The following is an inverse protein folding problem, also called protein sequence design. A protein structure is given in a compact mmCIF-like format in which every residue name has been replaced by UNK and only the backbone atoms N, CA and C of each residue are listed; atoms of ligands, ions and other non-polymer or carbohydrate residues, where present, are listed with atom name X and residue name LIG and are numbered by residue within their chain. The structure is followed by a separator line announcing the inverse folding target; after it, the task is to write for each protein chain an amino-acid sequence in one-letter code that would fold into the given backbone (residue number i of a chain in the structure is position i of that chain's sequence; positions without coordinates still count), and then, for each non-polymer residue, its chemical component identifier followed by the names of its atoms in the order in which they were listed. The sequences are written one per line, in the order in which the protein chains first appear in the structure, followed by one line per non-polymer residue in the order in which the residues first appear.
data_IF_635559462868
#
_entry.id   IF_635559462868
#
_cell.length_a   1.000
_cell.length_b   1.000
_cell.length_c   1.000
_cell.angle_alpha   90.00
_cell.angle_beta   90.00
_cell.angle_gamma   90.00
#
_symmetry.space_group_name_H-M   'P 1'
#
loop_
_entity.id
_entity.type
_entity.pdbx_description
1 polymer ?
#
# COMPACT_ATOMS: atom_id res chain seq x y z
N UNK A 1 -11.07 -17.26 5.68
CA UNK A 1 -9.79 -17.33 6.92
C UNK A 1 -8.51 -17.69 6.76
N UNK A 2 -7.81 -16.95 6.25
CA UNK A 2 -6.47 -16.87 6.60
C UNK A 2 -5.49 -17.46 7.25
N UNK A 3 -4.98 -18.01 7.87
CA UNK A 3 -3.98 -18.25 9.19
C UNK A 3 -2.79 -17.44 8.81
N UNK A 4 -2.68 -16.62 8.91
CA UNK A 4 -0.87 -15.71 9.02
C UNK A 4 0.22 -16.92 9.31
N UNK A 5 1.14 -16.98 8.66
CA UNK A 5 2.05 -17.58 8.24
C UNK A 5 2.81 -17.48 9.16
N UNK A 6 3.27 -16.53 9.98
CA UNK A 6 4.27 -16.03 10.34
C UNK A 6 5.21 -15.41 9.94
N UNK A 7 5.26 -14.97 8.62
CA UNK A 7 6.19 -14.26 8.18
C UNK A 7 5.69 -12.73 7.81
N UNK A 8 6.77 -11.99 8.43
CA UNK A 8 7.04 -10.27 8.07
C UNK A 8 7.80 -10.17 7.01
N UNK A 9 7.47 -9.17 6.67
CA UNK A 9 8.94 -7.88 5.45
C UNK A 9 8.76 -6.80 6.03
N UNK A 10 10.17 -6.67 6.72
CA UNK A 10 10.11 -4.93 6.84
C UNK A 10 11.06 -4.31 5.52
N UNK A 11 10.47 -3.53 5.03
CA UNK A 11 10.74 -2.57 4.07
C UNK A 11 10.46 -1.21 4.36
N UNK A 12 11.25 -0.31 4.07
CA UNK A 12 11.71 0.98 3.96
C UNK A 12 11.05 2.13 3.08
N UNK A 13 9.85 2.64 3.80
CA UNK A 13 9.39 3.90 2.93
C UNK A 13 10.39 4.79 2.98
N UNK A 14 11.20 5.22 2.23
CA UNK A 14 12.45 6.30 2.16
C UNK A 14 11.25 7.37 0.95
N UNK A 15 11.88 8.59 0.73
CA UNK A 15 11.94 9.57 0.31
C UNK A 15 11.94 9.73 -1.61
N UNK A 16 12.26 8.26 -2.00
CA UNK A 16 12.77 7.62 -3.29
C UNK A 16 13.52 8.74 -4.40
N UNK A 17 13.31 8.39 -5.46
CA UNK A 17 14.28 9.29 -6.56
C UNK A 17 13.72 8.63 -7.81
N UNK A 18 13.30 9.69 -8.51
CA UNK A 18 12.89 9.63 -9.82
C UNK A 18 13.68 8.30 -11.11
N UNK A 19 13.22 7.14 -11.72
CA UNK A 19 14.11 6.51 -12.38
C UNK A 19 15.12 7.29 -13.35
N UNK A 20 14.05 8.63 -13.77
CA UNK A 20 15.28 9.30 -14.88
C UNK A 20 14.44 10.57 -14.72
N UNK A 21 15.55 11.77 -15.71
CA UNK A 21 15.46 13.55 -15.69
C UNK A 21 14.14 13.91 -16.01
N UNK A 22 13.05 12.94 -17.09
CA UNK A 22 11.90 13.32 -16.65
C UNK A 22 11.17 13.20 -15.42
N UNK A 23 11.47 12.86 -14.47
CA UNK A 23 10.84 12.57 -13.22
C UNK A 23 9.57 11.13 -13.55
N UNK A 24 9.69 10.79 -14.34
CA UNK A 24 8.64 9.86 -14.75
C UNK A 24 9.47 8.57 -14.11
N UNK A 25 8.91 7.52 -13.62
CA UNK A 25 9.17 6.28 -13.00
C UNK A 25 9.90 6.32 -11.50
N UNK A 26 10.14 5.23 -10.74
CA UNK A 26 10.84 5.56 -9.51
C UNK A 26 10.75 5.01 -8.43
N UNK A 27 10.83 4.78 -7.11
CA UNK A 27 10.19 4.32 -6.08
C UNK A 27 10.59 5.37 -5.01
N UNK A 28 9.65 5.05 -4.10
CA UNK A 28 9.45 5.49 -3.01
C UNK A 28 8.49 6.78 -2.94
N UNK A 29 8.12 7.38 -1.76
CA UNK A 29 7.26 8.42 -1.47
C UNK A 29 7.06 9.21 -2.76
N UNK A 30 8.29 10.11 -2.94
CA UNK A 30 7.76 10.94 -4.48
C UNK A 30 7.15 10.08 -5.38
N UNK A 31 7.66 8.79 -5.59
CA UNK A 31 6.89 7.94 -7.15
C UNK A 31 5.46 7.54 -6.75
N UNK A 32 5.14 7.28 -5.03
CA UNK A 32 3.75 7.33 -5.04
C UNK A 32 2.83 8.22 -4.99
N UNK A 33 4.05 9.45 -4.54
CA UNK A 33 2.92 10.89 -4.71
C UNK A 33 2.54 11.18 -5.87
N UNK A 34 3.43 11.15 -6.69
CA UNK A 34 3.03 11.35 -8.37
C UNK A 34 2.28 10.84 -9.04
N UNK A 35 2.35 9.64 -8.89
CA UNK A 35 1.45 8.59 -9.62
C UNK A 35 0.17 7.98 -8.70
N UNK A 36 0.04 8.08 -7.52
CA UNK A 36 -0.76 7.63 -6.96
C UNK A 36 -1.22 8.41 -5.68
N UNK A 37 -1.17 9.96 -5.15
CA UNK A 37 -1.37 10.29 -4.35
C UNK A 37 -3.19 10.55 -4.64
N UNK A 38 -3.71 10.66 -5.76
CA UNK A 38 -4.96 10.83 -6.01
C UNK A 38 -5.47 9.63 -5.68
N UNK A 39 -5.01 8.24 -5.93
CA UNK A 39 -5.78 7.40 -5.51
C UNK A 39 -5.83 7.05 -3.71
N UNK A 40 -5.22 7.05 -2.97
CA UNK A 40 -5.32 7.47 -1.57
C UNK A 40 -6.01 8.78 -1.41
N UNK A 41 -5.80 9.83 -1.86
CA UNK A 41 -7.04 10.66 -1.69
C UNK A 41 -7.95 10.31 -1.70
N UNK A 42 -8.65 9.81 -2.76
CA UNK A 42 -10.04 9.32 -3.11
C UNK A 42 -10.48 8.26 -2.00
N UNK A 43 -9.60 7.25 -1.58
CA UNK A 43 -9.98 6.31 -0.20
C UNK A 43 -9.98 7.06 0.95
N UNK A 44 -9.32 8.05 1.36
CA UNK A 44 -9.21 8.73 2.36
C UNK A 44 -10.88 9.50 2.71
N UNK A 45 -11.46 9.97 0.91
CA UNK A 45 -12.44 10.98 1.29
C UNK A 45 -13.21 10.10 1.30
N UNK A 46 -13.61 8.54 0.57
CA UNK A 46 -14.39 7.30 0.69
C UNK A 46 -14.55 7.28 2.35
N UNK A 47 -13.60 7.02 3.37
CA UNK A 47 -13.84 6.36 4.40
C UNK A 47 -14.27 7.57 5.48
N UNK A 48 -14.28 8.93 5.20
CA UNK A 48 -14.61 9.92 5.57
C UNK A 48 -16.20 10.42 5.17
N UNK A 49 -16.56 9.84 3.81
CA UNK A 49 -18.32 9.72 3.23
C UNK A 49 -18.80 8.51 4.11
N UNK A 50 -18.01 7.91 4.45
CA UNK A 50 -18.26 6.60 5.56
C UNK A 50 -18.75 7.06 6.64
N UNK A 51 -18.46 8.33 7.63
CA UNK A 51 -18.39 8.05 9.01
C UNK A 51 -16.68 7.76 9.36
N UNK A 52 -15.87 7.72 9.08
CA UNK A 52 -14.35 7.38 9.38
C UNK A 52 -13.88 9.14 10.11
N UNK A 53 -13.32 8.71 11.19
CA UNK A 53 -13.05 10.23 11.94
C UNK A 53 -11.76 9.40 12.23
N UNK A 54 -10.80 9.92 10.76
CA UNK A 54 -8.95 9.67 10.47
C UNK A 54 -8.34 10.38 12.08
N UNK A 55 -8.98 11.39 12.62
CA UNK A 55 -7.85 11.81 13.58
C UNK A 55 -7.93 10.96 14.99
N UNK A 56 -9.05 10.34 15.36
CA UNK A 56 -9.12 9.55 16.49
C UNK A 56 -8.40 8.34 16.28
N UNK A 57 -7.66 7.95 15.31
CA UNK A 57 -6.91 6.78 15.17
C UNK A 57 -5.40 7.45 14.14
N UNK A 58 -5.36 8.81 14.50
CA UNK A 58 -3.63 9.64 13.82
C UNK A 58 -3.41 9.71 12.67
N UNK A 59 -4.40 9.46 11.85
CA UNK A 59 -4.51 9.81 10.60
C UNK A 59 -4.77 11.60 10.30
N UNK A 60 -4.10 12.22 9.19
CA UNK A 60 -4.21 13.52 9.11
C UNK A 60 -4.43 13.71 7.60
N UNK A 61 -3.58 12.74 6.83
CA UNK A 61 -4.01 12.72 5.23
C UNK A 61 -3.85 11.61 4.53
N UNK A 62 -3.62 11.60 3.70
CA UNK A 62 -3.70 10.20 2.29
C UNK A 62 -2.89 9.51 2.49
N UNK A 63 -1.33 10.20 2.97
CA UNK A 63 -0.28 9.60 2.86
C UNK A 63 0.41 8.94 4.37
N UNK A 64 -0.71 9.36 5.68
CA UNK A 64 -0.73 8.60 6.12
C UNK A 64 -1.21 7.22 6.11
N UNK A 65 -2.59 7.19 6.05
CA UNK A 65 -3.23 5.90 5.17
C UNK A 65 -2.52 5.40 4.46
N UNK A 66 -1.74 6.07 3.56
CA UNK A 66 -0.76 5.02 2.53
C UNK A 66 0.06 4.22 3.21
N UNK A 67 1.00 5.41 4.31
CA UNK A 67 2.10 4.81 5.03
C UNK A 67 1.81 3.68 6.15
N UNK A 68 0.36 3.50 6.72
CA UNK A 68 0.19 2.45 7.22
C UNK A 68 -0.07 1.34 7.06
N UNK A 69 -1.16 1.61 5.63
CA UNK A 69 -1.63 0.77 4.97
C UNK A 69 -0.53 0.11 4.28
N UNK A 70 0.74 0.29 4.10
CA UNK A 70 1.75 0.27 3.38
C UNK A 70 2.49 -0.79 4.40
N UNK A 71 2.83 -0.31 5.68
CA UNK A 71 3.58 -1.42 6.39
C UNK A 71 2.81 -2.46 7.16
N UNK A 72 1.09 -2.32 6.78
CA UNK A 72 0.56 -3.32 7.42
C UNK A 72 0.06 -4.82 6.42
N UNK A 73 0.65 -4.29 5.32
CA UNK A 73 0.84 -5.49 3.99
C UNK A 73 1.98 -6.12 4.27
N UNK A 74 2.60 -5.35 5.00
CA UNK A 74 4.41 -5.98 5.12
C UNK A 74 4.37 -7.13 6.34
N UNK A 75 3.12 -6.71 7.33
CA UNK A 75 2.69 -7.49 8.47
C UNK A 75 1.50 -8.59 8.12
N UNK A 76 0.92 -8.55 7.33
CA UNK A 76 -0.38 -9.34 7.29
C UNK A 76 -1.13 -9.06 5.64
N UNK A 77 -0.19 -10.15 5.21
CA UNK A 77 -0.91 -10.34 3.49
C UNK A 77 -2.29 -10.97 3.30
N UNK A 78 -3.13 -10.19 3.43
CA UNK A 78 -4.60 -10.76 3.23
C UNK A 78 -4.98 -12.06 1.68
N UNK A 79 -4.30 -11.75 0.47
CA UNK A 79 -5.03 -12.26 -0.36
C UNK A 79 -3.67 -12.84 -1.10
N UNK A 80 -2.55 -12.50 -1.56
CA UNK A 80 -1.91 -13.06 -2.74
C UNK A 80 -0.57 -12.36 -2.18
N UNK A 81 0.72 -13.12 -2.41
CA UNK A 81 2.14 -12.66 -2.03
C UNK A 81 3.00 -13.35 -3.41
N UNK A 82 3.36 -12.78 -4.50
CA UNK A 82 3.46 -12.72 -5.55
C UNK A 82 5.33 -12.35 -5.83
N UNK A 83 5.75 -13.00 -5.96
CA UNK A 83 7.62 -12.87 -5.85
C UNK A 83 7.81 -12.80 -7.29
N UNK A 84 8.51 -12.31 -7.68
CA UNK A 84 9.23 -11.43 -9.18
C UNK A 84 10.21 -13.05 -9.26
N UNK A 85 9.96 -13.64 -10.63
CA UNK A 85 10.68 -15.27 -10.60
C UNK A 85 12.37 -15.08 -10.57
N UNK A 86 12.76 -13.37 -10.52
CA UNK A 86 14.16 -13.52 -10.67
C UNK A 86 14.53 -12.84 -9.37
N UNK A 87 13.91 -12.68 -8.30
CA UNK A 87 13.71 -12.58 -6.77
C UNK A 87 13.97 -11.25 -6.26
N UNK A 88 13.84 -10.04 -7.62
CA UNK A 88 13.77 -8.87 -6.94
C UNK A 88 13.20 -7.88 -6.30
N UNK A 89 11.61 -8.24 -6.67
CA UNK A 89 10.85 -7.40 -5.69
C UNK A 89 9.71 -8.80 -5.18
N UNK A 90 9.25 -8.41 -4.46
CA UNK A 90 7.52 -9.17 -4.09
C UNK A 90 7.13 -7.64 -4.13
N UNK A 91 5.11 -8.40 -4.61
CA UNK A 91 4.24 -7.82 -4.45
C UNK A 91 3.11 -8.05 -3.31
N UNK A 92 2.62 -7.28 -2.56
CA UNK A 92 1.66 -7.85 -1.50
C UNK A 92 0.04 -7.48 -1.83
N UNK A 93 -0.44 -7.98 -1.24
CA UNK A 93 -1.98 -7.49 -1.26
C UNK A 93 -2.55 -7.54 -0.51
N UNK A 94 -3.29 -6.45 0.35
CA UNK A 94 -3.90 -6.56 1.61
C UNK A 94 -5.01 -5.69 1.39
N UNK A 95 -6.28 -5.89 2.49
CA UNK A 95 -7.26 -5.35 2.89
C UNK A 95 -7.38 -3.82 4.09
N UNK A 96 -7.39 -2.73 3.62
CA UNK A 96 -7.96 -1.80 3.91
C UNK A 96 -9.19 -1.54 4.86
N UNK A 97 -9.39 -1.27 6.02
CA UNK A 97 -10.48 -1.24 6.79
C UNK A 97 -10.81 -0.47 7.61
N UNK A 98 -11.75 0.71 7.12
CA UNK A 98 -12.26 1.59 7.82
C UNK A 98 -13.42 1.13 9.37
N UNK A 99 -12.62 1.71 10.27
CA UNK A 99 -13.62 1.29 11.70
C UNK A 99 -13.74 2.59 12.40
N UNK A 100 -15.49 2.29 12.89
CA UNK A 100 -15.92 3.60 13.40
C UNK A 100 -15.06 3.26 15.25
N UNK A 101 -14.49 4.47 15.51
CA UNK A 101 -13.01 4.69 16.92
C UNK A 101 -13.75 4.00 17.92
N UNK A 102 -15.04 4.49 18.50
CA UNK A 102 -15.79 3.86 19.41
C UNK A 102 -16.59 2.97 19.40
N UNK A 103 -17.21 2.66 18.48
CA UNK A 103 -18.18 1.44 18.21
C UNK A 103 -17.16 0.05 18.01
N UNK A 104 -15.92 0.17 17.30
CA UNK A 104 -15.55 -0.82 16.63
C UNK A 104 -16.27 -1.27 15.28
N UNK A 105 -17.22 -0.87 14.75
CA UNK A 105 -17.88 -1.53 13.73
C UNK A 105 -16.80 -0.98 12.63
N UNK A 106 -16.70 -1.71 11.49
CA UNK A 106 -16.63 -2.09 10.41
C UNK A 106 -17.57 -0.37 9.61
N UNK A 107 -17.14 0.14 8.57
CA UNK A 107 -17.45 1.25 8.07
C UNK A 107 -17.40 1.02 6.57
N UNK A 108 -16.15 -0.05 5.99
CA UNK A 108 -16.19 0.02 4.74
C UNK A 108 -14.00 -0.78 4.38
N UNK A 109 -13.86 -1.22 3.51
CA UNK A 109 -13.10 -2.00 3.09
C UNK A 109 -12.50 -1.30 1.34
N UNK A 110 -11.28 -1.68 1.42
CA UNK A 110 -10.51 -1.39 0.22
C UNK A 110 -9.36 -2.41 0.16
N UNK A 111 -8.90 -2.97 -1.38
CA UNK A 111 -7.74 -3.94 -1.59
C UNK A 111 -6.38 -2.19 -1.77
N UNK A 112 -5.57 -2.85 -1.19
CA UNK A 112 -4.40 -2.08 -1.86
C UNK A 112 -3.12 -2.85 -2.12
N UNK A 113 -2.44 -2.23 -3.04
CA UNK A 113 -1.19 -3.40 -2.90
C UNK A 113 -0.08 -2.76 -2.83
N UNK A 114 1.02 -3.27 -2.25
CA UNK A 114 2.43 -2.83 -1.81
C UNK A 114 3.41 -3.51 -3.10
N UNK A 115 4.85 -3.05 -3.67
CA UNK A 115 5.37 -3.67 -3.89
C UNK A 115 6.79 -3.20 -3.40
N UNK A 116 7.81 -3.91 -3.02
CA UNK A 116 9.27 -3.79 -2.45
C UNK A 116 10.06 -4.18 -3.16
N UNK A 117 11.46 -3.95 -2.97
CA UNK A 117 12.50 -4.67 -3.33
C UNK A 117 13.02 -5.76 -2.39
N UNK A 118 13.52 -6.76 -2.76
CA UNK A 118 13.92 -7.88 -1.61
C UNK A 118 15.37 -7.63 -1.26
N UNK A 119 15.99 -6.57 -2.26
CA UNK A 119 17.37 -6.88 -2.32
C UNK A 119 17.96 -5.11 -1.76
N UNK A 120 16.99 -4.61 -1.82
CA UNK A 120 17.32 -3.22 -0.70
C UNK A 120 16.69 -2.64 0.15
N UNK A 121 15.06 -3.78 0.91
CA UNK A 121 14.27 -3.64 1.26
C UNK A 121 13.76 -2.31 1.02
N UNK A 122 13.25 -1.54 0.54
CA UNK A 122 12.77 -0.49 0.10
C UNK A 122 11.47 -0.64 -0.29
N UNK A 123 10.68 0.49 -0.39
CA UNK A 123 9.18 0.27 -0.41
C UNK A 123 9.48 0.71 -2.17
N UNK A 124 8.90 0.10 -2.95
CA UNK A 124 8.91 0.86 -4.66
C UNK A 124 7.67 1.46 -4.58
N UNK A 125 6.29 0.88 -4.47
CA UNK A 125 4.78 1.56 -4.65
C UNK A 125 4.30 0.95 -3.76
N UNK A 126 2.79 1.69 -3.47
CA UNK A 126 2.00 1.38 -3.05
C UNK A 126 0.44 2.03 -3.01
N UNK A 127 -0.36 1.26 -3.60
CA UNK A 127 -1.57 2.22 -3.85
C UNK A 127 -2.98 1.21 -3.61
N UNK A 128 -4.08 1.79 -3.82
CA UNK A 128 -5.47 1.26 -3.84
C UNK A 128 -5.74 0.71 -4.75
N UNK A 129 -6.35 -0.38 -5.43
CA UNK A 129 -6.87 -1.35 -6.05
C UNK A 129 -7.82 -2.05 -6.02
N UNK A 130 -8.64 -2.06 -7.71
CA UNK A 130 -9.30 -2.87 -7.11
C UNK A 130 -9.83 -4.03 -7.17
N UNK A 131 -8.57 -5.17 -7.51
CA UNK A 131 -8.47 -6.72 -7.58
C UNK A 131 -7.61 -7.11 -6.49
N UNK A 132 -7.54 -8.19 -6.39
CA UNK A 132 -6.77 -9.28 -5.41
C UNK A 132 -5.49 -9.94 -5.87
N UNK A 133 -4.92 -9.69 -7.23
CA UNK A 133 -4.16 -10.55 -8.27
C UNK A 133 -2.52 -9.38 -8.52
N UNK A 134 -1.71 -9.81 -7.68
CA UNK A 134 -0.41 -8.87 -8.46
C UNK A 134 -0.38 -9.59 -9.54
N UNK A 135 0.23 -8.59 -10.39
CA UNK A 135 0.25 -9.21 -12.31
C UNK A 135 1.82 -9.88 -12.41
N UNK A 136 1.99 -10.85 -13.01
CA UNK A 136 2.98 -11.56 -12.84
C UNK A 136 4.16 -11.02 -13.48
N UNK A 137 4.28 -9.78 -14.30
CA UNK A 137 4.84 -8.64 -14.42
C UNK A 137 5.54 -7.17 -13.74
N UNK A 138 5.90 -7.29 -12.75
CA UNK A 138 5.83 -6.06 -12.00
C UNK A 138 6.62 -4.72 -12.99
N UNK A 139 7.29 -5.72 -13.78
CA UNK A 139 8.54 -5.13 -14.74
C UNK A 139 7.94 -4.28 -15.72
N UNK A 140 6.77 -4.04 -15.69
CA UNK A 140 5.64 -3.31 -17.05
C UNK A 140 5.20 -2.11 -16.49
N UNK A 141 4.61 -2.29 -15.09
CA UNK A 141 3.91 -1.13 -14.67
C UNK A 141 4.94 0.47 -14.17
N UNK A 142 6.11 0.63 -14.99
CA UNK A 142 6.90 1.87 -14.79
C UNK A 142 6.77 2.53 -16.03
#
# INVERSE_FOLDING_TARGET
MHWWSGEHWDYQLRCGQPDDASGKGGWGYKHIREDHEQNWQDKFNEGLALGWVPESQGFESWDDLMATSGGNAGLWPDHMRAVDPKGGTTCLIAIGVFYDAFSGAELGTFNYRTIFSNTTERLITSFPQSGTTCPSNYTQLW
#
